data_IF_970273969851
#
_entry.id   IF_970273969851
#
_cell.length_a   1.000
_cell.length_b   1.000
_cell.length_c   1.000
_cell.angle_alpha   90.00
_cell.angle_beta   90.00
_cell.angle_gamma   90.00
#
_symmetry.space_group_name_H-M   'P 1'
#
loop_
_entity.id
_entity.type
_entity.pdbx_description
1 polymer ?
#
# COMPACT_ATOMS: atom_id res chain seq x y z
N UNK A 1 -1.44 -20.09 -2.75
CA UNK A 1 -2.27 -19.07 -3.70
C UNK A 1 -1.62 -17.60 -3.78
N UNK A 2 -1.59 -17.52 -4.44
CA UNK A 2 -0.06 -15.95 -4.49
C UNK A 2 -1.96 -15.08 -5.61
N UNK A 3 -2.25 -14.28 -4.16
CA UNK A 3 -3.52 -13.21 -4.57
C UNK A 3 -4.25 -12.90 -5.65
N UNK A 4 -5.58 -12.68 -5.13
CA UNK A 4 -6.85 -12.96 -6.49
C UNK A 4 -6.48 -11.90 -7.10
N UNK A 5 -6.63 -12.18 -8.80
CA UNK A 5 -6.41 -11.51 -9.56
C UNK A 5 -4.83 -11.17 -10.29
N UNK A 6 -3.99 -12.43 -9.94
CA UNK A 6 -2.59 -12.41 -10.45
C UNK A 6 -3.12 -13.78 -11.58
N UNK A 7 -2.48 -13.32 -12.94
CA UNK A 7 -2.60 -14.18 -13.87
C UNK A 7 -1.70 -15.48 -14.27
N UNK A 8 -0.04 -14.09 -14.44
CA UNK A 8 0.42 -15.03 -14.85
C UNK A 8 1.80 -14.24 -13.83
N UNK A 9 2.47 -15.31 -13.37
CA UNK A 9 3.97 -15.42 -12.77
C UNK A 9 5.21 -16.05 -13.25
N UNK A 10 6.54 -15.99 -13.64
CA UNK A 10 7.67 -16.01 -14.10
C UNK A 10 8.67 -15.86 -13.65
N UNK A 11 9.45 -17.14 -13.66
CA UNK A 11 10.94 -16.17 -13.17
C UNK A 11 12.17 -15.97 -14.72
N UNK A 12 12.14 -15.10 -14.61
CA UNK A 12 13.07 -14.75 -16.12
C UNK A 12 14.63 -15.03 -16.09
N UNK A 13 15.26 -14.52 -15.12
CA UNK A 13 16.73 -15.37 -14.97
C UNK A 13 17.70 -14.87 -14.05
N UNK A 14 18.69 -14.19 -13.96
CA UNK A 14 19.84 -13.36 -13.59
C UNK A 14 19.66 -11.94 -14.50
N UNK A 15 20.15 -11.14 -13.52
CA UNK A 15 20.91 -10.00 -14.07
C UNK A 15 21.62 -9.28 -13.26
N UNK A 16 22.78 -8.61 -13.73
CA UNK A 16 23.92 -8.25 -13.10
C UNK A 16 23.92 -6.44 -13.44
N UNK A 17 22.81 -5.94 -13.58
CA UNK A 17 22.58 -4.30 -13.86
C UNK A 17 22.05 -3.46 -13.01
N UNK A 18 21.27 -4.13 -12.15
CA UNK A 18 20.94 -3.14 -10.86
C UNK A 18 21.02 -3.24 -9.89
N UNK A 19 21.37 -2.37 -8.85
CA UNK A 19 21.80 -2.66 -7.55
C UNK A 19 22.78 -2.99 -7.25
N UNK A 20 23.98 -3.11 -8.16
CA UNK A 20 25.53 -2.93 -7.94
C UNK A 20 25.61 -4.73 -7.15
N UNK A 21 24.68 -5.88 -7.32
CA UNK A 21 24.41 -7.15 -6.99
C UNK A 21 23.66 -7.91 -8.25
N UNK A 22 24.16 -9.69 -7.83
CA UNK A 22 23.20 -10.32 -8.54
C UNK A 22 22.13 -10.07 -8.39
N UNK A 23 20.98 -10.18 -9.27
CA UNK A 23 19.49 -9.94 -9.27
C UNK A 23 18.56 -11.33 -9.75
N UNK A 24 18.29 -11.76 -8.99
CA UNK A 24 16.96 -12.24 -9.59
C UNK A 24 15.46 -11.78 -10.27
N UNK A 25 15.32 -11.93 -11.37
CA UNK A 25 14.23 -11.14 -11.87
C UNK A 25 12.69 -12.43 -11.94
N UNK A 26 11.87 -11.43 -11.55
CA UNK A 26 9.98 -12.00 -11.80
C UNK A 26 9.43 -11.15 -12.41
N UNK A 27 9.40 -11.26 -13.76
CA UNK A 27 7.53 -10.99 -14.25
C UNK A 27 6.59 -11.46 -13.37
N UNK A 28 5.57 -10.91 -13.22
CA UNK A 28 4.02 -10.81 -13.08
C UNK A 28 3.04 -9.99 -13.97
N UNK A 29 1.90 -10.47 -14.04
CA UNK A 29 1.12 -9.75 -14.88
C UNK A 29 -0.17 -9.74 -14.45
N UNK A 30 -1.44 -8.83 -13.77
CA UNK A 30 -2.88 -9.14 -13.93
C UNK A 30 -3.57 -8.57 -15.05
N UNK A 31 -4.64 -8.34 -14.86
CA UNK A 31 -5.86 -7.66 -16.18
C UNK A 31 -5.32 -6.16 -16.02
N UNK A 32 -4.52 -5.24 -15.40
CA UNK A 32 -4.20 -3.75 -15.28
C UNK A 32 -2.60 -3.83 -15.52
N UNK A 33 -2.09 -4.76 -15.03
CA UNK A 33 -0.65 -4.09 -15.13
C UNK A 33 0.21 -5.29 -15.38
N UNK A 34 1.47 -5.08 -15.95
CA UNK A 34 2.79 -6.15 -16.33
C UNK A 34 3.65 -5.51 -15.18
N UNK A 35 4.18 -5.85 -14.65
CA UNK A 35 5.80 -5.48 -13.97
C UNK A 35 6.42 -6.66 -13.54
N UNK A 36 7.87 -6.06 -13.67
CA UNK A 36 8.87 -6.49 -13.46
C UNK A 36 9.89 -6.49 -12.62
N UNK A 37 10.42 -7.14 -11.53
CA UNK A 37 10.81 -6.97 -10.46
C UNK A 37 12.37 -7.17 -10.54
N UNK A 38 13.56 -6.61 -9.76
CA UNK A 38 14.66 -7.22 -9.92
C UNK A 38 15.06 -7.10 -8.44
N UNK A 39 15.01 -8.82 -8.03
CA UNK A 39 15.54 -8.93 -6.06
C UNK A 39 16.60 -9.58 -6.06
N UNK A 40 17.73 -8.83 -4.72
CA UNK A 40 18.92 -9.58 -4.92
C UNK A 40 18.99 -11.16 -4.63
N UNK A 41 20.14 -11.76 -5.50
CA UNK A 41 20.08 -12.93 -5.39
C UNK A 41 20.60 -13.74 -4.14
N UNK A 42 21.57 -12.69 -2.98
CA UNK A 42 21.95 -13.46 -2.15
C UNK A 42 20.79 -12.74 -0.52
N UNK A 43 20.62 -11.12 -0.53
CA UNK A 43 20.41 -10.48 0.38
C UNK A 43 18.36 -10.94 0.18
N UNK A 44 18.16 -11.12 -0.84
CA UNK A 44 16.51 -11.33 -1.40
C UNK A 44 15.81 -9.59 -0.90
N UNK A 45 16.54 -8.89 -1.55
CA UNK A 45 15.76 -7.62 -0.95
C UNK A 45 15.69 -6.77 -2.37
N UNK A 46 14.87 -6.23 -2.53
CA UNK A 46 13.93 -5.38 -4.03
C UNK A 46 14.81 -4.30 -4.40
N UNK A 47 15.51 -4.55 -5.48
CA UNK A 47 16.37 -3.51 -5.90
C UNK A 47 15.65 -2.75 -7.64
N UNK A 48 14.47 -3.09 -8.23
CA UNK A 48 14.21 -2.10 -8.85
C UNK A 48 13.20 -2.96 -9.27
N UNK A 49 11.76 -2.07 -9.45
CA UNK A 49 10.57 -2.34 -9.62
C UNK A 49 9.88 -1.28 -11.50
N UNK A 50 9.77 -2.74 -12.18
CA UNK A 50 9.26 -1.50 -13.73
C UNK A 50 7.87 -1.66 -13.64
N UNK A 51 6.92 -1.15 -13.91
CA UNK A 51 5.32 -1.28 -14.09
C UNK A 51 5.24 -0.63 -15.34
N UNK A 52 4.54 -1.25 -16.62
CA UNK A 52 3.89 -0.93 -17.81
C UNK A 52 2.43 -1.10 -17.34
N UNK A 53 1.31 -0.52 -17.61
CA UNK A 53 -0.02 -0.22 -16.97
C UNK A 53 -0.81 -0.81 -18.66
N UNK A 54 -1.87 -1.42 -18.65
CA UNK A 54 -2.45 -1.89 -19.82
C UNK A 54 -3.21 -0.90 -20.56
N UNK A 55 -4.26 0.02 -19.77
CA UNK A 55 -4.75 1.02 -20.34
C UNK A 55 -4.07 2.06 -20.45
N UNK A 56 -2.60 2.28 -20.49
CA UNK A 56 -1.76 3.41 -20.41
C UNK A 56 -1.46 3.40 -22.65
N UNK A 57 -1.94 4.01 -23.08
CA UNK A 57 -1.81 3.75 -24.55
C UNK A 57 -0.24 4.24 -25.11
N UNK A 58 0.42 4.90 -24.34
CA UNK A 58 1.87 4.86 -24.26
C UNK A 58 2.38 4.28 -23.40
N UNK A 59 1.93 3.57 -23.28
CA UNK A 59 3.03 2.12 -22.22
C UNK A 59 3.92 2.49 -21.38
N UNK A 60 4.20 3.59 -21.30
CA UNK A 60 4.94 4.19 -20.03
C UNK A 60 5.67 3.05 -19.46
N UNK A 61 6.38 3.11 -19.30
CA UNK A 61 7.84 2.54 -18.31
C UNK A 61 7.77 2.97 -16.75
N UNK A 62 6.98 3.12 -15.79
CA UNK A 62 7.18 3.57 -14.33
C UNK A 62 8.47 3.03 -14.07
N UNK A 63 9.56 3.32 -13.47
CA UNK A 63 10.20 2.59 -13.14
C UNK A 63 11.19 3.21 -11.57
N UNK A 64 11.13 2.59 -10.81
CA UNK A 64 11.41 2.46 -9.21
C UNK A 64 12.76 1.40 -8.59
N UNK A 65 13.79 2.82 -8.35
CA UNK A 65 14.89 1.64 -7.95
C UNK A 65 14.95 1.90 -6.38
N UNK A 66 15.06 0.69 -5.38
CA UNK A 66 15.38 0.89 -4.09
C UNK A 66 16.90 0.46 -3.79
N UNK A 67 17.56 0.90 -2.91
CA UNK A 67 18.56 1.08 -2.60
C UNK A 67 18.97 1.56 -1.21
N UNK A 68 20.44 1.21 -0.86
CA UNK A 68 20.44 1.65 0.58
C UNK A 68 19.83 1.02 1.90
N UNK A 69 19.45 -0.29 1.65
CA UNK A 69 18.31 -0.76 2.56
C UNK A 69 18.92 -1.15 3.88
N UNK A 70 18.17 0.33 4.88
CA UNK A 70 18.08 -0.36 6.54
C UNK A 70 17.74 -1.59 7.05
N UNK A 71 18.54 -2.26 7.25
CA UNK A 71 17.38 -3.72 8.03
C UNK A 71 17.68 -3.35 9.55
N UNK A 72 16.79 -4.30 10.42
CA UNK A 72 16.55 -4.56 11.63
C UNK A 72 17.36 -3.13 12.74
N UNK A 73 16.61 -2.29 12.17
CA UNK A 73 17.22 -1.10 12.71
C UNK A 73 16.02 -1.06 14.50
N UNK A 74 16.59 -0.52 15.35
CA UNK A 74 15.69 -0.50 16.86
C UNK A 74 14.57 0.66 15.92
N UNK A 75 13.38 1.13 16.00
CA UNK A 75 12.81 1.92 15.49
C UNK A 75 11.58 2.21 16.71
N UNK A 76 12.01 3.18 17.64
CA UNK A 76 11.09 4.31 18.34
C UNK A 76 9.32 4.33 17.87
N UNK A 77 8.76 3.92 18.64
CA UNK A 77 6.97 3.61 18.74
C UNK A 77 6.74 4.89 17.87
N UNK A 78 7.43 6.05 18.22
CA UNK A 78 7.03 7.39 18.13
C UNK A 78 7.59 8.12 17.02
N UNK A 79 8.26 7.30 16.24
CA UNK A 79 8.81 7.74 14.63
C UNK A 79 8.08 7.87 13.92
N UNK A 80 7.22 7.30 13.38
CA UNK A 80 5.54 7.45 12.67
C UNK A 80 4.84 8.77 13.39
N UNK A 81 5.35 9.29 14.68
CA UNK A 81 4.41 10.76 14.94
C UNK A 81 4.52 11.83 13.92
N UNK A 82 3.53 13.00 14.01
CA UNK A 82 4.21 14.51 13.73
C UNK A 82 3.73 15.47 14.72
N UNK A 83 4.50 16.15 15.31
CA UNK A 83 4.18 17.55 15.90
C UNK A 83 3.30 18.36 14.96
N UNK A 84 3.66 18.22 13.82
CA UNK A 84 3.29 19.35 12.82
C UNK A 84 1.62 18.82 12.23
N UNK A 85 1.64 17.15 12.08
CA UNK A 85 0.34 16.82 11.67
C UNK A 85 -0.71 16.73 13.04
N UNK A 86 -0.39 16.88 14.00
CA UNK A 86 -1.12 16.64 14.98
C UNK A 86 -1.98 18.53 15.56
N UNK A 87 -0.94 19.66 15.12
CA UNK A 87 -1.08 20.89 15.45
C UNK A 87 -2.20 21.17 13.67
N UNK A 88 -2.04 20.14 12.80
CA UNK A 88 -2.97 20.79 11.53
C UNK A 88 -4.19 20.49 12.04
N UNK A 89 -4.76 21.90 11.01
CA UNK A 89 -6.61 21.86 11.24
C UNK A 89 -7.11 20.71 10.79
N UNK A 90 -8.19 20.17 11.69
CA UNK A 90 -8.87 19.02 11.30
C UNK A 90 -9.80 19.49 10.37
N UNK A 91 -9.99 18.37 9.31
CA UNK A 91 -11.07 18.36 8.05
C UNK A 91 -12.41 17.98 8.59
N UNK A 92 -13.47 18.47 8.80
CA UNK A 92 -14.60 17.13 8.69
C UNK A 92 -14.83 16.42 7.80
N UNK A 93 -14.98 15.23 7.85
CA UNK A 93 -15.08 14.30 6.73
C UNK A 93 -16.94 14.48 6.39
N UNK A 94 -16.97 14.92 5.47
CA UNK A 94 -18.62 15.54 4.92
C UNK A 94 -18.75 14.22 4.24
N UNK A 95 -20.30 13.92 4.41
CA UNK A 95 -20.02 12.56 3.33
C UNK A 95 -21.12 13.22 2.08
N UNK A 96 -20.56 12.60 0.97
CA UNK A 96 -20.98 13.28 -0.68
C UNK A 96 -22.39 13.16 -0.18
N UNK A 97 -23.12 13.20 0.08
CA UNK A 97 -24.17 13.02 -0.37
C UNK A 97 -25.51 14.41 -0.07
N UNK A 98 -26.78 14.92 -1.03
CA UNK A 98 -26.97 16.14 -1.18
C UNK A 98 -27.96 16.17 0.04
N UNK A 99 -27.47 17.81 -0.06
CA UNK A 99 -28.12 18.66 1.30
C UNK A 99 -29.79 17.94 1.29
N UNK A 100 -30.34 17.18 2.57
CA UNK A 100 -31.87 17.01 2.83
C UNK A 100 -32.48 18.05 2.26
N UNK A 101 -33.69 17.90 1.89
CA UNK A 101 -34.63 18.82 1.04
C UNK A 101 -35.05 19.91 2.16
N UNK A 102 -35.42 21.35 2.11
CA UNK A 102 -35.82 22.15 3.17
C UNK A 102 -37.01 21.35 3.52
N UNK A 103 -36.67 20.91 5.27
CA UNK A 103 -38.06 20.38 6.02
C UNK A 103 -37.74 19.32 6.69
N UNK A 104 -37.01 18.37 6.37
CA UNK A 104 -36.21 16.95 6.78
C UNK A 104 -35.11 17.75 8.10
N UNK A 105 -35.64 16.73 9.25
CA UNK A 105 -35.18 16.81 10.44
C UNK A 105 -33.80 15.84 10.65
N UNK A 106 -32.90 15.84 10.92
CA UNK A 106 -31.78 14.58 11.20
C UNK A 106 -32.66 13.67 12.13
N UNK A 107 -32.33 12.10 12.46
CA UNK A 107 -33.07 11.42 13.01
C UNK A 107 -31.89 12.26 14.59
N UNK A 108 -32.80 12.04 15.61
CA UNK A 108 -31.75 12.58 17.06
C UNK A 108 -31.15 11.79 17.39
N UNK A 109 -29.57 12.12 17.49
CA UNK A 109 -28.34 11.57 17.74
C UNK A 109 -28.73 10.18 19.21
N UNK A 110 -28.53 8.99 18.94
CA UNK A 110 -28.41 8.30 19.87
C UNK A 110 -27.36 8.41 20.98
N UNK A 111 -28.16 8.50 22.07
CA UNK A 111 -27.03 8.57 23.56
C UNK A 111 -26.05 7.28 23.32
N UNK A 112 -25.27 7.89 23.72
CA UNK A 112 -24.11 6.54 24.48
C UNK A 112 -24.61 5.15 24.68
N UNK A 113 -24.31 4.16 23.63
CA UNK A 113 -24.68 2.96 23.63
C UNK A 113 -23.51 2.41 24.94
N UNK A 114 -24.38 2.34 26.01
CA UNK A 114 -23.47 1.17 27.08
C UNK A 114 -22.90 0.10 27.00
N UNK A 115 -21.57 0.09 27.32
CA UNK A 115 -20.70 -1.35 26.68
C UNK A 115 -21.55 -2.29 27.31
N UNK A 116 -21.58 -3.86 26.55
CA UNK A 116 -22.02 -5.05 27.44
C UNK A 116 -21.49 -5.33 28.44
N UNK A 117 -21.81 -6.49 29.30
CA UNK A 117 -21.22 -6.24 30.39
C UNK A 117 -20.24 -7.42 30.21
N UNK A 118 -18.68 -7.15 30.84
CA UNK A 118 -18.26 -8.50 30.27
C UNK A 118 -18.56 -9.55 30.96
N UNK A 119 -18.65 -10.99 30.26
CA UNK A 119 -18.74 -11.75 30.61
C UNK A 119 -17.84 -12.41 32.21
N UNK A 120 -17.64 -13.00 33.05
CA UNK A 120 -16.94 -13.05 34.22
C UNK A 120 -16.02 -14.75 33.29
N UNK A 121 -15.06 -15.25 33.28
CA UNK A 121 -14.22 -15.77 32.59
C UNK A 121 -14.37 -17.42 33.74
N UNK A 122 -14.40 -18.57 33.70
CA UNK A 122 -14.68 -19.71 34.63
C UNK A 122 -13.20 -19.40 34.87
#
# INVERSE_FOLDING_TARGET
DIADGLKHAFYIGQSHVVGGTTTDMVAYASDSVFVQIWIGAEDKLPRMLRAVYHDDRSQMRHQMELSNWWLDLDVPPDVFTSSRAAAAPRIPFAPPDPKLPPGERPPAKAGPSQPPPRRGTP
#
